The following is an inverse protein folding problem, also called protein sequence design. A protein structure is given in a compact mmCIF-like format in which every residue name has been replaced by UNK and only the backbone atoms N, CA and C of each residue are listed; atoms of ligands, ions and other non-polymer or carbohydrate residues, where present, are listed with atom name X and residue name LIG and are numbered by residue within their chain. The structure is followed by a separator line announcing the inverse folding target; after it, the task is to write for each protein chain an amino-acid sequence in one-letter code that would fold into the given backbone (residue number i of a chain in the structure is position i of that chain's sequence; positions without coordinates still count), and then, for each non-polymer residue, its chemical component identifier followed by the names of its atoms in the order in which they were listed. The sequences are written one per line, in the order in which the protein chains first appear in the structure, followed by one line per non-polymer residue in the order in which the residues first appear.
data_IF_065884931106
#
_entry.id   IF_065884931106
#
_cell.length_a   1.000
_cell.length_b   1.000
_cell.length_c   1.000
_cell.angle_alpha   90.00
_cell.angle_beta   90.00
_cell.angle_gamma   90.00
#
_symmetry.space_group_name_H-M   'P 1'
#
loop_
_entity.id
_entity.type
_entity.pdbx_description
1 polymer ?
#
# COMPACT_ATOMS: atom_id res chain seq x y z
N UNK A 1 -9.26 9.98 13.19
CA UNK A 1 -10.21 8.92 12.62
C UNK A 1 -11.09 7.76 13.94
N UNK A 2 -11.46 8.18 14.59
CA UNK A 2 -12.07 8.44 16.10
C UNK A 2 -11.73 6.48 16.28
N UNK A 3 -12.44 5.91 15.72
CA UNK A 3 -12.51 4.17 15.93
C UNK A 3 -11.02 3.61 15.30
N UNK A 4 -10.16 4.10 14.62
CA UNK A 4 -9.26 3.65 13.94
C UNK A 4 -8.32 4.22 15.15
N UNK A 5 -8.41 5.01 15.36
CA UNK A 5 -7.15 5.87 16.27
C UNK A 5 -7.30 4.72 17.74
N UNK A 6 -8.50 4.30 18.29
CA UNK A 6 -8.98 3.79 19.56
C UNK A 6 -8.32 2.18 19.28
N UNK A 7 -8.48 1.96 17.78
CA UNK A 7 -8.20 0.80 18.00
C UNK A 7 -6.80 0.03 17.86
N UNK A 8 -6.00 1.60 17.44
CA UNK A 8 -4.23 1.39 17.07
C UNK A 8 -4.15 1.48 18.74
N UNK A 9 -4.41 2.55 19.02
CA UNK A 9 -4.31 2.53 20.82
C UNK A 9 -4.03 1.14 21.59
N UNK A 10 -5.31 0.17 21.41
CA UNK A 10 -4.82 -1.25 22.01
C UNK A 10 -4.04 -2.04 21.25
N UNK A 11 -4.14 -1.95 19.72
CA UNK A 11 -3.43 -2.91 18.83
C UNK A 11 -1.39 -2.45 18.85
N UNK A 12 -1.22 -1.52 19.19
CA UNK A 12 -0.03 -0.95 18.70
C UNK A 12 0.96 -0.96 20.35
N UNK A 13 0.36 -0.88 21.25
CA UNK A 13 1.77 -1.65 22.26
C UNK A 13 1.44 -3.20 22.39
N UNK A 14 0.27 -3.45 22.18
CA UNK A 14 0.07 -4.97 22.11
C UNK A 14 1.09 -5.93 20.78
N UNK A 15 0.92 -5.27 20.00
CA UNK A 15 1.70 -6.18 18.42
C UNK A 15 3.78 -5.49 19.28
N UNK A 16 4.11 -4.45 19.69
CA UNK A 16 5.31 -4.40 19.98
C UNK A 16 5.46 -5.15 21.08
N UNK A 17 5.01 -5.81 22.17
CA UNK A 17 5.39 -6.97 22.87
C UNK A 17 5.33 -8.19 22.57
N UNK A 18 4.25 -9.00 22.00
CA UNK A 18 4.34 -9.57 20.93
C UNK A 18 5.65 -9.59 20.24
N UNK A 19 6.08 -8.78 19.32
CA UNK A 19 6.99 -8.72 18.72
C UNK A 19 8.82 -8.82 19.52
N UNK A 20 8.54 -8.56 20.34
CA UNK A 20 10.10 -8.67 21.54
C UNK A 20 9.67 -10.41 22.46
N UNK A 21 8.91 -10.97 22.32
CA UNK A 21 8.62 -12.23 22.88
C UNK A 21 8.99 -13.19 22.01
N UNK A 22 8.98 -12.50 20.48
CA UNK A 22 8.97 -13.36 19.07
C UNK A 22 10.47 -13.60 19.03
N UNK A 23 10.48 -12.23 19.17
CA UNK A 23 12.62 -12.09 19.06
C UNK A 23 13.28 -12.94 20.46
N UNK A 24 12.93 -12.59 21.68
CA UNK A 24 13.46 -13.92 22.98
C UNK A 24 13.19 -14.74 22.67
N UNK A 25 12.62 -15.79 22.01
CA UNK A 25 12.44 -17.01 21.67
C UNK A 25 13.39 -17.41 20.57
N UNK A 26 13.48 -16.52 19.32
CA UNK A 26 13.78 -16.80 18.82
C UNK A 26 15.71 -17.07 19.00
N UNK A 27 16.25 -15.77 19.70
CA UNK A 27 17.01 -15.63 20.68
C UNK A 27 17.72 -17.02 21.54
N UNK A 28 16.54 -17.75 22.13
CA UNK A 28 16.97 -18.43 23.52
C UNK A 28 17.03 -19.91 22.53
N UNK A 29 16.80 -19.94 21.19
CA UNK A 29 16.63 -21.47 20.16
C UNK A 29 18.03 -20.81 19.54
N UNK A 30 18.21 -19.83 19.46
CA UNK A 30 19.67 -19.73 18.77
C UNK A 30 21.34 -19.73 19.50
N UNK A 31 20.71 -19.27 20.90
CA UNK A 31 21.79 -19.43 21.90
C UNK A 31 21.27 -20.62 21.95
N UNK A 32 20.79 -21.80 21.94
CA UNK A 32 20.42 -22.96 22.56
C UNK A 32 20.42 -23.27 24.21
N UNK A 33 19.85 -22.25 24.36
CA UNK A 33 19.78 -21.97 26.24
C UNK A 33 18.74 -23.43 26.61
N UNK A 34 17.88 -23.76 25.57
CA UNK A 34 17.45 -25.14 26.22
C UNK A 34 18.10 -26.32 26.63
N UNK A 35 19.57 -26.18 26.17
CA UNK A 35 20.01 -27.66 26.95
C UNK A 35 20.32 -27.33 27.69
N UNK A 36 20.34 -26.15 28.76
CA UNK A 36 20.97 -25.53 29.74
C UNK A 36 19.86 -25.63 31.34
N UNK A 37 18.56 -25.50 30.53
CA UNK A 37 17.16 -25.54 31.54
C UNK A 37 16.43 -26.72 31.11
N UNK A 38 16.88 -27.77 30.02
CA UNK A 38 15.74 -28.11 29.47
C UNK A 38 14.33 -28.19 29.30
N UNK A 39 14.19 -27.31 28.29
CA UNK A 39 13.44 -26.39 27.81
C UNK A 39 12.35 -25.88 28.93
N UNK A 40 12.97 -25.46 29.71
CA UNK A 40 11.64 -25.15 31.19
C UNK A 40 11.64 -23.33 30.61
N UNK A 41 11.99 -22.86 30.03
CA UNK A 41 11.92 -21.33 29.56
C UNK A 41 11.37 -21.31 27.87
N UNK A 42 11.72 -22.48 27.67
CA UNK A 42 11.02 -22.89 25.85
C UNK A 42 9.47 -23.24 26.31
N UNK A 43 9.44 -23.70 27.36
CA UNK A 43 7.83 -23.92 27.65
C UNK A 43 7.00 -22.65 27.79
N UNK A 44 7.66 -22.04 28.91
CA UNK A 44 6.59 -20.31 29.51
C UNK A 44 6.75 -19.72 27.38
N UNK A 45 7.68 -19.31 27.34
CA UNK A 45 7.61 -18.78 25.88
C UNK A 45 6.41 -19.37 24.80
N UNK A 46 6.18 -20.48 24.98
CA UNK A 46 5.18 -21.26 23.69
C UNK A 46 4.51 -20.76 23.99
N UNK A 47 3.80 -20.81 25.33
CA UNK A 47 2.61 -20.33 25.66
C UNK A 47 2.41 -19.43 25.86
N UNK A 48 3.23 -18.22 26.02
CA UNK A 48 3.28 -16.60 26.48
C UNK A 48 3.02 -16.41 24.54
N UNK A 49 3.81 -17.18 23.89
CA UNK A 49 3.10 -16.81 22.42
C UNK A 49 2.26 -17.22 22.04
N UNK A 50 1.32 -18.24 22.35
CA UNK A 50 0.08 -18.90 21.84
C UNK A 50 -0.93 -18.31 22.17
N UNK A 51 -1.14 -17.27 23.69
CA UNK A 51 -1.70 -16.45 24.03
C UNK A 51 -1.67 -15.20 23.23
N UNK A 52 -0.09 -14.81 22.41
CA UNK A 52 -0.13 -13.62 22.38
C UNK A 52 -0.89 -13.58 20.68
N UNK A 53 -0.56 -14.50 20.04
CA UNK A 53 -1.41 -14.81 18.42
C UNK A 53 -2.56 -14.80 18.87
N UNK A 54 -2.80 -15.64 19.66
CA UNK A 54 -4.37 -15.44 19.86
C UNK A 54 -5.60 -13.74 20.32
N UNK A 55 -4.71 -13.11 20.84
CA UNK A 55 -4.87 -11.83 20.68
C UNK A 55 -4.44 -11.33 19.58
N UNK A 56 -3.68 -11.31 18.95
CA UNK A 56 -3.09 -11.07 17.67
C UNK A 56 -4.54 -10.56 16.46
N UNK A 57 -4.85 -12.10 16.44
CA UNK A 57 -6.11 -11.97 15.81
C UNK A 57 -6.95 -11.61 16.15
N UNK A 58 -7.62 -11.69 17.52
CA UNK A 58 -9.06 -10.22 18.12
C UNK A 58 -8.53 -8.77 17.44
N UNK A 59 -7.37 -8.66 18.02
CA UNK A 59 -6.79 -7.37 17.78
C UNK A 59 -6.72 -7.07 16.70
N UNK A 60 -6.16 -7.39 15.61
CA UNK A 60 -6.31 -7.81 14.21
C UNK A 60 -7.36 -7.36 13.08
N UNK A 61 -8.16 -8.18 13.78
CA UNK A 61 -9.78 -8.05 13.36
C UNK A 61 -10.81 -6.34 13.43
N UNK A 62 -10.39 -6.32 14.91
CA UNK A 62 -11.15 -4.91 15.52
C UNK A 62 -10.02 -3.82 14.45
N UNK A 63 -8.53 -3.47 14.49
CA UNK A 63 -8.38 -2.71 13.62
C UNK A 63 -8.64 -2.69 11.78
N UNK A 64 -8.78 -3.57 11.47
CA UNK A 64 -9.25 -4.03 10.15
C UNK A 64 -10.62 -3.93 9.74
N UNK A 65 -11.62 -3.70 10.79
CA UNK A 65 -12.53 -3.50 10.47
C UNK A 65 -13.07 -2.00 10.69
N UNK A 66 -12.54 -1.52 11.76
CA UNK A 66 -12.64 0.39 11.80
C UNK A 66 -11.46 0.79 10.85
N UNK A 67 -10.59 0.33 9.87
CA UNK A 67 -9.95 0.93 8.73
C UNK A 67 -10.92 0.87 7.46
N UNK A 68 -11.38 -0.24 7.36
CA UNK A 68 -12.06 -1.42 6.35
C UNK A 68 -13.87 0.24 6.47
N UNK A 69 -14.41 0.19 7.58
CA UNK A 69 -15.39 1.07 7.66
C UNK A 69 -14.81 2.45 7.42
N UNK A 70 -13.96 3.20 7.69
CA UNK A 70 -13.27 4.35 7.43
C UNK A 70 -13.11 4.80 6.21
N UNK A 71 -12.74 3.83 5.65
CA UNK A 71 -12.45 3.76 4.49
C UNK A 71 -13.54 3.53 3.47
N UNK A 72 -14.56 2.82 3.56
CA UNK A 72 -15.80 2.87 3.09
C UNK A 72 -16.34 4.02 3.04
N UNK A 73 -16.68 4.65 4.23
CA UNK A 73 -17.30 6.15 4.18
C UNK A 73 -16.17 7.51 3.91
N UNK A 74 -15.00 7.19 3.74
CA UNK A 74 -14.16 8.44 3.50
C UNK A 74 -13.05 7.93 2.08
N UNK A 75 -14.18 7.83 1.03
CA UNK A 75 -13.49 7.58 -0.40
C UNK A 75 -12.25 8.87 -0.63
N UNK A 76 -11.15 8.37 -1.63
CA UNK A 76 -10.70 9.48 -2.06
C UNK A 76 -11.37 11.11 -2.51
N UNK A 77 -11.19 12.19 -2.27
CA UNK A 77 -11.73 13.35 -3.42
C UNK A 77 -11.16 13.09 -4.61
N UNK A 78 -11.65 13.06 -5.45
CA UNK A 78 -10.93 12.84 -6.83
C UNK A 78 -11.13 14.18 -7.73
N UNK A 79 -11.80 14.56 -7.49
CA UNK A 79 -12.53 16.17 -8.29
C UNK A 79 -11.08 16.97 -8.92
N UNK A 80 -9.99 17.29 -8.33
CA UNK A 80 -9.58 17.86 -9.04
C UNK A 80 -8.06 17.02 -9.09
N UNK A 81 -8.60 15.74 -8.80
CA UNK A 81 -7.05 14.70 -9.92
C UNK A 81 -7.32 14.56 -11.17
N UNK A 82 -5.84 14.48 -11.79
CA UNK A 82 -5.61 14.86 -13.14
C UNK A 82 -6.21 12.80 -13.78
N UNK A 83 -6.30 12.91 -14.94
CA UNK A 83 -6.97 11.55 -15.21
C UNK A 83 -6.26 10.58 -15.05
N UNK A 84 -4.31 10.37 -14.73
CA UNK A 84 -3.50 9.51 -14.70
C UNK A 84 -3.88 9.06 -12.96
N UNK A 85 -3.86 10.36 -12.08
CA UNK A 85 -4.50 10.28 -10.86
C UNK A 85 -5.74 9.24 -10.23
N UNK A 86 -6.45 9.75 -10.81
CA UNK A 86 -7.72 8.76 -11.00
C UNK A 86 -8.06 7.41 -11.40
N UNK A 87 -7.52 7.51 -12.59
CA UNK A 87 -7.10 5.90 -13.03
C UNK A 87 -6.50 4.96 -12.07
N UNK A 88 -4.57 5.62 -11.66
CA UNK A 88 -4.32 5.00 -10.56
C UNK A 88 -5.12 4.71 -9.01
N UNK A 89 -5.54 5.74 -8.87
CA UNK A 89 -6.18 5.25 -7.66
C UNK A 89 -7.20 4.15 -7.23
N UNK A 90 -8.49 4.64 -8.68
CA UNK A 90 -9.15 3.64 -8.82
C UNK A 90 -8.49 2.26 -9.19
N UNK A 91 -7.48 1.78 -9.87
CA UNK A 91 -7.00 0.55 -9.85
C UNK A 91 -6.49 -0.02 -8.34
N UNK A 92 -5.81 1.06 -7.16
CA UNK A 92 -5.66 0.89 -6.27
C UNK A 92 -6.58 0.39 -5.49
N UNK A 93 -7.80 0.91 -5.32
CA UNK A 93 -9.14 0.49 -4.33
C UNK A 93 -9.03 -0.71 -4.70
N UNK A 94 -9.47 -1.16 -6.26
CA UNK A 94 -9.64 -2.61 -6.51
C UNK A 94 -8.61 -3.81 -6.30
N UNK A 95 -7.26 -3.36 -5.94
CA UNK A 95 -6.02 -3.98 -5.43
C UNK A 95 -6.30 -4.28 -3.82
N UNK A 96 -6.58 -3.41 -3.19
CA UNK A 96 -7.14 -2.97 -1.90
C UNK A 96 -8.51 -3.47 -1.50
N UNK A 97 -9.53 -3.58 -2.47
CA UNK A 97 -10.75 -4.82 -2.04
C UNK A 97 -10.09 -6.07 -2.40
N UNK A 98 -9.19 -6.48 -3.41
CA UNK A 98 -9.04 -7.73 -3.33
C UNK A 98 -8.16 -8.39 -2.14
N UNK A 99 -7.01 -7.74 -1.23
CA UNK A 99 -6.41 -8.11 -0.27
C UNK A 99 -7.23 -8.16 0.93
N UNK A 100 -8.47 -6.99 1.09
CA UNK A 100 -9.45 -7.56 2.19
C UNK A 100 -9.99 -8.92 2.04
N UNK A 101 -10.25 -8.90 0.48
CA UNK A 101 -10.94 -10.59 0.46
C UNK A 101 -10.08 -11.90 1.12
N UNK A 102 -8.70 -11.39 0.55
CA UNK A 102 -7.70 -12.51 0.79
C UNK A 102 -7.22 -12.54 2.39
N UNK A 103 -7.47 -11.22 2.98
CA UNK A 103 -7.63 -11.03 4.85
C UNK A 103 -8.86 -11.83 5.41
N UNK A 104 -9.80 -12.31 4.92
CA UNK A 104 -10.80 -12.84 5.42
C UNK A 104 -10.74 -13.83 5.89
N UNK A 105 -11.27 -14.74 7.15
CA UNK A 105 -11.33 -16.34 8.16
C UNK A 105 -11.80 -16.85 6.57
N UNK A 106 -12.85 -16.69 5.85
CA UNK A 106 -13.66 -16.95 4.97
C UNK A 106 -13.46 -16.57 3.37
N UNK A 107 -12.55 -16.96 2.82
CA UNK A 107 -12.01 -16.63 1.20
C UNK A 107 -13.10 -17.07 0.32
N UNK A 108 -13.78 -16.48 -0.59
CA UNK A 108 -14.32 -17.23 -1.76
C UNK A 108 -13.77 -17.00 -2.89
N UNK A 109 -12.99 -18.40 -3.41
CA UNK A 109 -12.18 -18.35 -4.68
C UNK A 109 -12.90 -17.49 -5.56
N UNK A 110 -14.04 -17.51 -6.40
CA UNK A 110 -15.02 -17.05 -7.46
C UNK A 110 -14.87 -15.32 -6.86
N UNK A 111 -15.42 -15.19 -5.73
CA UNK A 111 -15.32 -13.72 -5.20
C UNK A 111 -13.97 -13.05 -5.73
N UNK A 112 -12.62 -13.65 -5.56
CA UNK A 112 -11.60 -13.48 -5.60
C UNK A 112 -10.73 -13.39 -7.30
N UNK A 113 -11.37 -14.31 -7.97
CA UNK A 113 -11.44 -13.85 -9.16
C UNK A 113 -12.08 -12.94 -10.14
N UNK A 114 -13.50 -12.99 -9.60
CA UNK A 114 -13.83 -11.89 -10.39
C UNK A 114 -13.15 -10.58 -9.80
N UNK A 115 -12.83 -9.72 -8.72
CA UNK A 115 -12.04 -9.03 -8.15
C UNK A 115 -10.60 -8.77 -8.51
N UNK A 116 -10.19 -9.99 -9.20
CA UNK A 116 -8.57 -9.91 -10.09
C UNK A 116 -9.35 -9.59 -11.59
N UNK A 117 -9.97 -10.32 -11.80
CA UNK A 117 -10.23 -9.76 -13.36
C UNK A 117 -10.73 -8.09 -13.48
N UNK A 118 -11.85 -7.81 -12.22
CA UNK A 118 -11.67 -6.28 -11.93
C UNK A 118 -10.50 -5.44 -11.87
N UNK A 119 -9.58 -5.80 -11.19
CA UNK A 119 -7.98 -5.31 -10.90
C UNK A 119 -7.43 -5.00 -11.89
N UNK A 120 -7.42 -6.08 -13.00
CA UNK A 120 -7.15 -6.42 -14.45
C UNK A 120 -7.12 -5.30 -15.54
N UNK A 121 -9.14 -5.18 -15.17
CA UNK A 121 -9.69 -3.72 -16.15
C UNK A 121 -9.15 -2.77 -15.35
N UNK A 122 -8.99 -2.27 -14.10
CA UNK A 122 -8.65 -0.98 -13.82
C UNK A 122 -7.22 -0.61 -14.09
N UNK A 123 -6.49 -1.58 -14.01
CA UNK A 123 -4.35 -1.62 -14.11
C UNK A 123 -3.81 -1.69 -15.58
N UNK A 124 -5.38 -1.72 -16.45
CA UNK A 124 -5.28 -1.89 -17.82
C UNK A 124 -5.56 -0.49 -18.19
N UNK A 125 -6.75 0.04 -17.96
CA UNK A 125 -6.69 1.75 -18.15
C UNK A 125 -5.52 2.53 -17.60
N UNK A 126 -5.19 2.62 -16.57
CA UNK A 126 -3.81 3.07 -16.24
C UNK A 126 -2.88 3.42 -17.35
N UNK A 127 -2.65 1.80 -17.60
CA UNK A 127 -1.47 1.71 -18.79
C UNK A 127 -1.79 1.82 -20.38
N UNK A 128 -3.27 1.99 -20.31
CA UNK A 128 -3.59 3.24 -21.25
C UNK A 128 -3.43 3.94 -21.53
N UNK A 129 -4.11 5.15 -20.60
CA UNK A 129 -3.34 6.63 -20.22
C UNK A 129 -1.92 7.00 -20.75
N UNK A 130 -1.20 5.89 -20.18
CA UNK A 130 0.28 6.09 -19.77
C UNK A 130 1.26 5.74 -21.14
N UNK A 131 0.57 5.11 -22.00
CA UNK A 131 0.96 4.85 -23.33
C UNK A 131 0.81 6.17 -24.33
N UNK A 132 -0.75 6.77 -23.79
CA UNK A 132 -0.95 8.20 -24.47
C UNK A 132 -0.35 9.41 -23.78
N UNK A 133 0.21 9.66 -22.35
CA UNK A 133 0.46 10.43 -21.60
C UNK A 133 2.29 9.76 -21.14
N UNK A 134 3.00 9.51 -22.16
CA UNK A 134 4.49 9.03 -21.74
C UNK A 134 5.17 9.39 -20.36
N UNK A 135 4.85 11.08 -19.96
CA UNK A 135 5.35 11.64 -19.22
C UNK A 135 4.75 11.97 -17.64
N UNK A 136 3.33 11.33 -17.67
CA UNK A 136 2.65 10.88 -16.56
C UNK A 136 3.16 9.80 -15.77
N UNK A 137 3.62 10.98 -14.12
CA UNK A 137 4.45 9.78 -13.22
C UNK A 137 3.36 8.67 -12.83
N UNK A 138 1.95 9.27 -12.67
CA UNK A 138 0.96 7.90 -12.13
C UNK A 138 1.02 6.64 -12.84
N UNK A 139 1.31 6.60 -14.07
CA UNK A 139 1.62 5.57 -15.30
C UNK A 139 3.16 5.09 -15.12
N UNK A 140 3.69 5.98 -14.99
CA UNK A 140 5.55 5.68 -14.91
C UNK A 140 5.40 4.96 -14.08
N UNK A 141 5.10 5.55 -12.72
CA UNK A 141 5.55 4.68 -11.69
C UNK A 141 4.63 3.67 -11.25
N UNK A 142 3.51 3.68 -11.22
CA UNK A 142 2.48 2.23 -11.00
C UNK A 142 2.19 0.77 -11.70
N UNK A 143 2.29 1.72 -13.54
CA UNK A 143 1.85 0.30 -14.03
C UNK A 143 3.38 -0.86 -13.60
N UNK A 144 4.11 -0.60 -13.74
CA UNK A 144 5.25 -1.68 -13.18
C UNK A 144 4.78 -2.63 -11.63
N UNK A 145 4.51 -1.56 -10.75
CA UNK A 145 4.06 -1.83 -9.62
C UNK A 145 2.98 -3.06 -9.83
N UNK A 146 1.67 -2.75 -10.74
CA UNK A 146 0.45 -3.05 -10.85
C UNK A 146 0.68 -4.39 -11.93
N UNK A 147 1.76 -4.56 -12.47
CA UNK A 147 1.80 -5.66 -13.44
C UNK A 147 2.80 -6.38 -12.58
N UNK A 148 3.70 -6.42 -11.72
CA UNK A 148 4.55 -7.16 -10.91
C UNK A 148 3.10 -7.67 -9.85
N UNK A 149 2.14 -6.93 -9.16
CA UNK A 149 1.36 -7.25 -8.34
C UNK A 149 0.22 -8.75 -8.94
N UNK A 150 -0.19 -8.05 -10.17
CA UNK A 150 -1.17 -8.64 -10.79
C UNK A 150 -0.47 -10.16 -10.80
N UNK A 151 0.94 -10.11 -11.75
CA UNK A 151 1.42 -11.32 -11.96
C UNK A 151 1.66 -12.50 -10.40
N UNK A 152 2.22 -11.66 -9.48
CA UNK A 152 1.70 -13.19 -8.24
C UNK A 152 0.70 -13.24 -7.71
N UNK A 153 -0.32 -12.83 -8.37
CA UNK A 153 -1.50 -12.65 -8.05
C UNK A 153 -2.17 -13.82 -8.76
N UNK A 154 -1.85 -13.74 -10.21
CA UNK A 154 -1.97 -14.80 -11.17
C UNK A 154 -1.47 -16.07 -11.17
N UNK A 155 -0.33 -16.23 -10.59
CA UNK A 155 0.41 -17.20 -9.49
C UNK A 155 0.03 -17.91 -8.61
N UNK A 156 -1.01 -17.19 -7.77
CA UNK A 156 -1.29 -17.73 -6.83
C UNK A 156 -3.01 -17.93 -6.70
N UNK A 157 -3.58 -17.70 -7.68
CA UNK A 157 -5.06 -17.87 -7.79
C UNK A 157 -5.22 -19.51 -8.27
N UNK A 158 -4.56 -20.18 -9.04
CA UNK A 158 -4.78 -21.48 -9.10
C UNK A 158 -4.51 -22.24 -7.50
N UNK A 159 -3.98 -22.04 -6.74
CA UNK A 159 -3.76 -22.44 -5.40
C UNK A 159 -4.72 -21.97 -4.30
N UNK A 160 -5.46 -20.69 -4.39
CA UNK A 160 -6.27 -20.28 -3.55
C UNK A 160 -7.52 -21.57 -3.07
N UNK A 161 -7.42 -21.27 -1.32
CA UNK A 161 -8.79 -22.42 -1.24
C UNK A 161 -9.33 -21.29 -0.32
N UNK A 162 -11.09 -21.78 0.40
CA UNK A 162 -11.39 -21.37 1.61
C UNK A 162 -10.44 -20.04 2.57
N UNK A 163 -9.32 -20.67 2.64
CA UNK A 163 -8.28 -20.64 3.87
C UNK A 163 -7.70 -19.86 2.95
N UNK A 164 -7.92 -18.40 1.85
CA UNK A 164 -6.89 -18.26 1.55
C UNK A 164 -5.89 -18.99 0.78
N UNK A 165 -4.49 -18.33 0.87
CA UNK A 165 -3.32 -18.39 0.23
C UNK A 165 -2.64 -19.25 1.08
N UNK A 166 -2.67 -20.52 1.41
CA UNK A 166 -1.85 -21.30 2.24
C UNK A 166 -0.19 -21.81 1.93
N UNK A 167 0.01 -21.01 0.55
CA UNK A 167 1.76 -21.85 0.03
C UNK A 167 2.52 -20.40 0.74
N UNK A 168 3.58 -20.10 1.66
CA UNK A 168 4.05 -19.01 1.79
C UNK A 168 4.89 -18.45 0.47
N UNK A 169 5.32 -19.30 -0.45
CA UNK A 169 5.97 -18.24 -1.44
C UNK A 169 5.59 -17.83 -2.68
N UNK A 170 3.61 -18.52 -2.19
CA UNK A 170 2.78 -17.48 -2.69
C UNK A 170 1.81 -16.52 -2.68
N UNK A 171 2.31 -16.31 -1.23
CA UNK A 171 1.48 -15.56 -0.15
C UNK A 171 2.34 -14.07 0.17
N UNK A 172 3.67 -14.59 0.39
CA UNK A 172 4.91 -13.35 0.57
C UNK A 172 4.74 -12.82 -0.76
N UNK A 173 4.94 -12.84 -2.17
CA UNK A 173 4.91 -12.24 -3.29
C UNK A 173 3.70 -11.09 -3.01
N UNK A 174 2.52 -11.97 -3.30
CA UNK A 174 1.02 -11.04 -3.19
C UNK A 174 1.46 -10.01 -2.38
N UNK A 175 1.49 -10.32 -0.84
CA UNK A 175 1.91 -9.30 -0.09
C UNK A 175 2.98 -7.96 -0.12
N UNK A 176 3.65 -8.41 -0.70
CA UNK A 176 4.88 -7.05 -1.24
C UNK A 176 4.73 -6.84 -2.32
N UNK A 177 3.91 -7.12 -3.20
CA UNK A 177 3.66 -6.91 -4.50
C UNK A 177 2.53 -5.22 -3.91
N UNK A 178 1.54 -5.55 -3.16
CA UNK A 178 0.65 -5.15 -2.46
C UNK A 178 1.20 -3.53 -1.67
N UNK A 179 2.29 -3.81 -1.12
CA UNK A 179 3.15 -2.80 -0.44
C UNK A 179 3.58 -2.15 -1.50
N UNK A 180 4.34 -2.47 -2.43
CA UNK A 180 5.15 -2.04 -3.52
C UNK A 180 3.88 -1.22 -4.25
N UNK A 181 2.92 -1.34 -4.36
CA UNK A 181 1.51 -0.09 -5.23
C UNK A 181 1.66 0.66 -4.15
N UNK A 182 1.07 1.02 -2.47
CA UNK A 182 1.14 1.79 -1.35
C UNK A 182 2.13 2.60 -1.90
N UNK A 183 3.20 2.19 -2.00
CA UNK A 183 4.81 3.50 -1.65
C UNK A 183 5.02 3.86 -3.40
N UNK A 184 4.15 3.02 -4.03
CA UNK A 184 4.29 3.36 -5.75
C UNK A 184 3.41 4.46 -5.87
N UNK A 185 2.04 4.72 -5.10
CA UNK A 185 1.25 5.84 -5.01
C UNK A 185 1.95 7.05 -4.00
N UNK A 186 2.49 6.68 -3.07
CA UNK A 186 3.04 7.70 -2.74
C UNK A 186 4.31 8.96 -3.51
N UNK A 187 5.12 7.79 -4.37
CA UNK A 187 5.71 8.47 -5.32
C UNK A 187 5.32 8.69 -6.24
N UNK A 188 4.55 8.57 -6.68
CA UNK A 188 3.59 8.95 -7.78
C UNK A 188 3.08 10.68 -7.54
N UNK A 189 2.49 10.21 -6.16
CA UNK A 189 1.84 11.59 -5.90
C UNK A 189 2.93 12.97 -5.32
N UNK A 190 4.21 12.18 -4.82
CA UNK A 190 4.96 13.20 -4.39
C UNK A 190 5.79 13.64 -6.34
N UNK A 191 5.97 13.03 -6.89
CA UNK A 191 6.10 13.75 -8.86
C UNK A 191 5.77 14.40 -9.24
N UNK A 192 4.02 13.87 -8.89
CA UNK A 192 3.05 15.16 -9.67
C UNK A 192 2.88 16.18 -9.08
N UNK A 193 3.08 16.16 -7.64
CA UNK A 193 2.88 17.93 -6.88
C UNK A 193 4.16 18.78 -7.39
N UNK A 194 5.78 18.00 -7.62
CA UNK A 194 6.56 18.56 -8.01
C UNK A 194 6.76 19.16 -9.47
N UNK A 195 6.02 18.16 -10.53
CA UNK A 195 5.75 18.91 -11.42
C UNK A 195 4.52 19.70 -11.76
N UNK A 196 3.62 19.70 -10.84
CA UNK A 196 2.56 20.89 -10.54
C UNK A 196 3.30 22.27 -10.62
N UNK A 197 4.43 21.95 -9.28
CA UNK A 197 4.64 23.42 -8.44
C UNK A 197 5.52 23.79 -9.95
N UNK A 198 6.84 23.10 -10.09
CA UNK A 198 7.25 23.50 -11.43
C UNK A 198 6.97 24.29 -12.59
N UNK A 199 5.52 23.84 -13.20
CA UNK A 199 4.81 23.85 -13.94
C UNK A 199 4.51 25.43 -13.99
N UNK A 200 3.19 26.06 -12.45
CA UNK A 200 3.09 27.00 -11.79
C UNK A 200 4.53 28.00 -12.08
N UNK A 201 5.73 27.88 -11.54
CA UNK A 201 6.73 28.70 -11.75
C UNK A 201 7.31 29.33 -13.25
N UNK A 202 7.28 28.06 -14.09
CA UNK A 202 7.40 28.40 -15.34
C UNK A 202 6.64 28.85 -16.00
N UNK A 203 5.59 29.28 -15.51
CA UNK A 203 3.88 30.35 -15.96
C UNK A 203 4.00 31.50 -15.57
N UNK A 204 4.64 31.59 -14.24
CA UNK A 204 4.58 32.84 -13.62
C UNK A 204 5.83 33.87 -14.23
N UNK A 205 7.02 33.01 -14.57
CA UNK A 205 7.98 33.57 -15.18
C UNK A 205 8.04 33.90 -17.02
N UNK A 206 7.09 32.86 -17.17
CA UNK A 206 6.84 33.72 -18.77
C UNK A 206 6.01 34.82 -18.56
N UNK A 207 4.72 34.95 -18.00
CA UNK A 207 3.87 36.38 -17.61
C UNK A 207 5.24 37.97 -17.50
N UNK A 208 6.51 37.77 -16.82
CA UNK A 208 7.07 38.59 -16.71
C UNK A 208 7.71 39.43 -17.75
N UNK A 209 7.08 40.42 -18.38
CA UNK A 209 7.63 41.06 -19.71
C UNK A 209 8.65 41.47 -19.44
N UNK A 210 9.50 41.25 -20.38
CA UNK A 210 10.78 42.18 -20.20
C UNK A 210 10.52 43.59 -20.18
N UNK A 211 11.23 44.18 -19.39
CA UNK A 211 11.51 45.89 -19.03
C UNK A 211 11.64 46.21 -20.23
N UNK A 212 10.91 47.24 -21.21
CA UNK A 212 11.03 47.98 -22.21
C UNK A 212 12.85 48.23 -22.65
N UNK A 213 13.46 48.16 -23.73
CA UNK A 213 14.57 48.82 -23.82
C UNK A 213 14.39 50.53 -23.16
N UNK A 214 15.00 51.05 -22.73
CA UNK A 214 15.04 52.84 -22.32
C UNK A 214 15.43 53.33 -23.74
N UNK A 215 14.68 54.17 -24.18
CA UNK A 215 14.83 55.39 -25.37
C UNK A 215 15.95 55.99 -24.97
N UNK A 216 16.75 56.75 -26.10
CA UNK A 216 17.63 57.09 -26.09
C UNK A 216 17.44 58.27 -26.15
N UNK A 217 18.24 59.19 -25.02
CA UNK A 217 18.17 60.21 -24.41
C UNK A 217 18.64 61.23 -26.35
N UNK A 218 17.65 62.45 -26.13
CA UNK A 218 17.93 63.27 -27.10
C UNK A 218 19.38 63.84 -27.35
N UNK A 219 20.13 64.00 -28.30
CA UNK A 219 20.72 65.16 -28.51
C UNK A 219 20.57 66.19 -28.37
N UNK A 220 21.19 66.85 -27.67
CA UNK A 220 21.43 68.65 -27.08
C UNK A 220 22.66 69.10 -28.26
N UNK A 221 21.40 70.01 -29.36
CA UNK A 221 22.18 70.77 -30.46
C UNK A 221 23.08 72.04 -29.61
#
# INVERSE_FOLDING_TARGET
MPDVDAALSEYAPFASELAKNIATAANYYQREEYKKDSFAKGKELHAKLLAGFEKLDAHSDKLGLAVSAWHASHLPDLSKADEGQKAAIAALEDARALMVMLASKNVDPAAVKTALQKLETSAAALKTHGSTNQTDPWSKIMVPAFDNFLRDMKAAEPKLTDKGISSPSLYLPVVTGFVSLIEGKHRALSRSLMAKAQAEKAQAAGTAQPAAPAAPAPEKE
#
